data_IF_860592654280
#
_entry.id   IF_860592654280
#
_cell.length_a   1.000
_cell.length_b   1.000
_cell.length_c   1.000
_cell.angle_alpha   90.00
_cell.angle_beta   90.00
_cell.angle_gamma   90.00
#
_symmetry.space_group_name_H-M   'P 1'
#
loop_
_entity.id
_entity.type
_entity.pdbx_description
1 polymer ?
#
# COMPACT_ATOMS: atom_id res chain seq x y z
N UNK A 1 -2.57 -40.63 11.91
CA UNK A 1 -1.86 -39.60 11.00
C UNK A 1 -1.85 -38.33 11.33
N UNK A 2 -1.11 -37.44 11.41
CA UNK A 2 -1.15 -36.52 11.60
C UNK A 2 -1.06 -35.32 10.40
N UNK A 3 -2.61 -34.78 10.13
CA UNK A 3 -2.58 -33.93 8.60
C UNK A 3 -1.67 -32.74 9.08
N UNK A 4 -0.57 -32.43 8.06
CA UNK A 4 0.22 -31.58 7.52
C UNK A 4 -0.45 -30.65 7.19
N UNK A 5 -0.86 -29.94 8.43
CA UNK A 5 -1.76 -28.43 7.79
C UNK A 5 -0.80 -27.40 7.28
N UNK A 6 -1.22 -27.20 6.17
CA UNK A 6 -0.62 -27.01 5.10
C UNK A 6 -0.79 -25.33 5.07
N UNK A 7 0.41 -24.71 6.23
CA UNK A 7 0.00 -23.05 6.13
C UNK A 7 -0.01 -22.49 4.74
N UNK A 8 -0.79 -22.09 4.62
CA UNK A 8 -1.19 -21.04 3.30
C UNK A 8 -0.07 -20.40 2.74
N UNK A 9 0.92 -20.86 1.56
CA UNK A 9 1.47 -20.08 0.98
C UNK A 9 1.35 -18.26 1.19
N UNK A 10 1.58 -16.94 1.78
CA UNK A 10 1.72 -15.87 1.09
C UNK A 10 0.86 -15.79 0.39
N UNK A 11 0.21 -14.41 -0.61
CA UNK A 11 0.13 -14.12 -1.64
C UNK A 11 1.50 -13.63 -2.62
N UNK A 12 2.27 -13.56 -3.55
CA UNK A 12 3.08 -13.06 -4.06
C UNK A 12 2.87 -11.97 -4.19
N UNK A 13 2.52 -10.13 -3.43
CA UNK A 13 2.48 -8.97 -3.89
C UNK A 13 3.57 -8.04 -4.61
N UNK A 14 3.47 -7.29 -5.26
CA UNK A 14 4.54 -6.77 -5.58
C UNK A 14 5.01 -5.71 -3.99
N UNK A 15 6.32 -5.75 -4.13
CA UNK A 15 6.91 -4.78 -3.31
C UNK A 15 7.41 -3.49 -3.31
N UNK A 16 6.06 -2.85 -3.33
CA UNK A 16 6.06 -1.36 -3.44
C UNK A 16 6.36 -0.88 -1.37
N UNK A 17 7.49 -0.01 -2.18
CA UNK A 17 7.90 0.98 -0.58
C UNK A 17 7.41 2.35 -0.38
N UNK A 18 7.37 2.46 1.05
CA UNK A 18 7.12 4.04 1.39
C UNK A 18 7.99 5.23 0.57
N UNK A 19 7.52 6.05 -0.32
CA UNK A 19 8.19 6.98 -0.96
C UNK A 19 8.58 6.66 -2.57
N UNK A 20 7.77 5.32 -2.66
CA UNK A 20 7.76 5.32 -4.66
C UNK A 20 6.90 5.82 -5.06
N UNK A 21 7.37 6.31 -6.70
CA UNK A 21 6.54 7.27 -7.52
C UNK A 21 5.87 6.21 -8.04
N UNK A 22 4.13 6.07 -7.60
CA UNK A 22 3.09 5.42 -8.95
C UNK A 22 2.66 5.68 -9.39
N UNK A 23 1.87 5.01 -10.65
CA UNK A 23 0.96 5.61 -11.59
C UNK A 23 -0.41 4.66 -11.12
N UNK A 24 -1.71 5.37 -10.97
CA UNK A 24 -3.03 4.81 -10.99
C UNK A 24 -3.20 4.34 -12.10
N UNK A 25 -3.31 2.88 -12.54
CA UNK A 25 -4.36 1.90 -14.03
C UNK A 25 -5.28 2.11 -14.40
N UNK A 26 -6.31 2.25 -12.50
CA UNK A 26 -7.69 2.33 -13.19
C UNK A 26 -8.30 2.74 -11.76
N UNK A 27 -9.71 3.27 -11.88
CA UNK A 27 -10.36 3.74 -10.75
C UNK A 27 -10.61 5.49 -11.45
N UNK A 28 -11.36 6.11 -10.62
CA UNK A 28 -11.36 7.93 -10.41
C UNK A 28 -10.35 8.77 -10.73
N UNK A 29 -9.05 8.24 -10.22
CA UNK A 29 -7.87 8.66 -10.24
C UNK A 29 -7.04 8.11 -11.40
N UNK A 30 -7.33 7.47 -12.48
CA UNK A 30 -6.18 6.66 -13.41
C UNK A 30 -5.85 7.63 -13.95
N UNK A 31 -4.62 7.26 -14.46
CA UNK A 31 -3.74 7.96 -15.09
C UNK A 31 -3.13 8.81 -14.54
N UNK A 32 -3.04 9.14 -13.00
CA UNK A 32 -2.26 10.28 -12.06
C UNK A 32 -1.03 9.38 -11.44
N UNK A 33 -0.47 10.68 -11.34
CA UNK A 33 0.72 9.59 -10.73
C UNK A 33 1.06 10.44 -9.24
N UNK A 34 1.67 9.80 -7.86
CA UNK A 34 1.85 10.06 -6.93
C UNK A 34 2.63 9.36 -6.04
N UNK A 35 2.89 9.55 -4.97
CA UNK A 35 3.88 9.57 -4.04
C UNK A 35 3.19 8.45 -3.02
N UNK A 36 3.96 7.28 -2.50
CA UNK A 36 3.54 6.45 -1.20
C UNK A 36 3.66 7.04 -0.11
N UNK A 37 2.49 7.37 0.22
CA UNK A 37 2.74 7.92 1.88
C UNK A 37 2.70 6.45 2.82
N UNK A 38 2.20 5.45 2.72
CA UNK A 38 2.32 3.87 3.49
C UNK A 38 1.72 3.25 2.37
N UNK A 39 1.88 2.03 3.37
CA UNK A 39 1.72 0.65 2.41
C UNK A 39 0.65 -0.59 3.57
N UNK A 40 -0.73 -0.38 3.43
CA UNK A 40 -1.01 -1.57 4.41
C UNK A 40 -0.99 -2.51 4.00
N UNK A 41 -0.43 -3.47 4.84
CA UNK A 41 -0.86 -5.17 4.75
C UNK A 41 -1.99 -5.77 5.71
N UNK A 42 -2.83 -6.07 5.19
CA UNK A 42 -3.94 -6.70 6.00
C UNK A 42 -3.26 -7.97 6.17
N UNK A 43 -3.01 -8.57 7.20
CA UNK A 43 -2.83 -10.23 6.70
C UNK A 43 -4.44 -10.57 6.80
N UNK A 44 -4.61 -11.59 5.95
CA UNK A 44 -5.37 -12.66 6.12
C UNK A 44 -5.89 -13.16 7.20
N UNK A 45 -7.61 -12.95 7.59
CA UNK A 45 -8.01 -13.80 8.93
C UNK A 45 -7.67 -15.03 8.66
N UNK A 46 -6.98 -15.93 10.10
CA UNK A 46 -6.67 -16.87 10.23
C UNK A 46 -7.57 -18.22 10.33
N UNK A 47 -8.19 -19.12 9.37
CA UNK A 47 -9.68 -19.14 9.20
C UNK A 47 -10.53 -19.83 8.75
N UNK A 48 -10.98 -20.03 8.20
CA UNK A 48 -12.45 -21.11 7.69
C UNK A 48 -13.72 -20.29 7.34
N UNK A 49 -13.75 -19.51 6.15
CA UNK A 49 -14.64 -19.21 5.21
C UNK A 49 -14.12 -19.85 3.60
N UNK A 50 -15.22 -21.10 3.20
CA UNK A 50 -15.49 -21.69 2.56
C UNK A 50 -14.32 -21.24 0.73
N UNK A 51 -13.86 -22.19 0.44
CA UNK A 51 -12.88 -22.02 -0.87
C UNK A 51 -13.92 -22.01 -2.37
N UNK A 52 -15.56 -21.68 -2.03
CA UNK A 52 -16.18 -21.60 -2.95
C UNK A 52 -17.11 -20.32 -2.65
N UNK A 53 -17.34 -19.85 -1.83
CA UNK A 53 -17.48 -18.28 -1.12
C UNK A 53 -16.70 -17.09 -2.10
N UNK A 54 -17.29 -16.64 -3.29
CA UNK A 54 -17.14 -15.02 -3.48
C UNK A 54 -17.12 -14.05 -2.71
N UNK A 55 -16.88 -14.43 -1.40
CA UNK A 55 -16.36 -13.52 -0.58
C UNK A 55 -15.08 -13.45 0.20
N UNK A 56 -14.63 -13.14 -0.61
CA UNK A 56 -12.92 -13.09 0.04
C UNK A 56 -12.49 -12.60 1.00
N UNK A 57 -11.64 -13.27 1.56
CA UNK A 57 -10.65 -12.98 3.07
C UNK A 57 -9.59 -12.22 2.34
N UNK A 58 -10.31 -10.98 1.81
CA UNK A 58 -9.04 -10.36 1.60
C UNK A 58 -8.20 -9.39 2.54
N UNK A 59 -7.08 -10.55 2.63
CA UNK A 59 -5.30 -10.29 3.59
C UNK A 59 -5.13 -9.39 2.06
N UNK A 60 -5.76 -8.40 1.51
CA UNK A 60 -5.03 -7.48 0.19
C UNK A 60 -3.99 -6.26 0.93
N UNK A 61 -2.68 -6.48 0.13
CA UNK A 61 -2.13 -5.10 0.10
C UNK A 61 -2.40 -3.60 -0.37
N UNK A 62 -3.03 -3.05 0.16
CA UNK A 62 -3.28 -1.53 0.06
C UNK A 62 -2.46 -0.55 0.19
N UNK A 63 -2.48 0.74 -0.58
CA UNK A 63 -1.15 2.03 -0.76
C UNK A 63 -1.74 2.96 -0.54
N UNK A 64 -1.61 3.34 0.56
CA UNK A 64 -2.34 5.43 0.64
C UNK A 64 -1.19 6.66 -0.13
N UNK A 65 -1.68 7.27 -1.10
CA UNK A 65 -1.16 7.62 -1.90
C UNK A 65 -1.42 8.84 -1.64
N UNK A 66 -0.41 9.57 -1.37
CA UNK A 66 -0.77 11.79 -1.36
C UNK A 66 -1.41 11.86 -2.71
N UNK A 67 -2.47 13.11 -2.39
CA UNK A 67 -3.02 13.87 -2.85
C UNK A 67 -4.09 12.96 -3.90
N UNK A 68 -4.03 11.26 -3.61
CA UNK A 68 -4.99 10.44 -4.63
C UNK A 68 -5.94 9.84 -4.08
N UNK A 69 -7.30 9.57 -4.11
CA UNK A 69 -8.29 8.40 -3.68
C UNK A 69 -8.92 9.82 -2.40
N UNK A 70 -9.07 10.61 -2.60
CA UNK A 70 -9.31 11.35 -1.72
C UNK A 70 -11.42 10.89 -1.29
N UNK A 71 -10.75 10.95 -0.12
CA UNK A 71 -12.33 11.10 0.74
C UNK A 71 -12.86 12.23 1.58
N UNK A 72 -13.88 12.73 1.68
CA UNK A 72 -14.32 13.66 2.52
C UNK A 72 -15.50 13.10 3.91
N UNK A 73 -14.34 13.34 4.96
CA UNK A 73 -14.88 12.81 6.67
C UNK A 73 -15.47 13.72 6.96
N UNK A 74 -16.54 14.16 7.12
CA UNK A 74 -17.13 15.12 8.37
C UNK A 74 -16.66 14.04 9.84
N UNK A 75 -15.84 15.21 10.42
CA UNK A 75 -15.54 15.06 11.83
C UNK A 75 -16.27 15.54 12.87
N UNK A 76 -16.82 15.16 13.88
CA UNK A 76 -17.48 15.55 15.05
C UNK A 76 -15.72 16.29 15.57
N UNK A 77 -16.28 17.07 16.41
CA UNK A 77 -15.09 18.03 17.53
C UNK A 77 -15.21 16.88 18.65
N UNK A 78 -13.45 16.53 18.57
CA UNK A 78 -13.25 15.16 19.73
C UNK A 78 -12.15 16.49 20.66
N UNK A 79 -12.77 16.32 21.87
CA UNK A 79 -11.37 16.20 22.64
C UNK A 79 -10.38 15.24 22.64
N UNK A 80 -9.04 15.46 22.30
CA UNK A 80 -7.97 14.36 22.46
C UNK A 80 -7.40 15.00 23.85
N UNK A 81 -7.43 14.08 24.59
CA UNK A 81 -6.83 14.15 26.26
C UNK A 81 -5.61 13.07 25.78
N UNK A 82 -4.54 13.82 25.68
CA UNK A 82 -3.00 14.02 25.63
C UNK A 82 -3.28 13.37 27.71
N UNK A 83 -2.64 12.41 28.43
CA UNK A 83 -2.85 12.42 29.59
C UNK A 83 -1.86 13.29 30.04
N UNK A 84 -0.50 13.75 29.17
CA UNK A 84 0.19 15.21 29.49
C UNK A 84 -0.02 16.12 29.52
N UNK A 85 -1.26 16.59 29.27
CA UNK A 85 -1.49 18.70 28.97
C UNK A 85 -2.78 18.46 29.91
N UNK A 86 -2.52 19.61 30.40
CA UNK A 86 -3.27 20.17 31.60
C UNK A 86 -4.50 20.63 30.78
N UNK A 87 -4.50 20.87 29.45
CA UNK A 87 -5.28 21.38 28.68
C UNK A 87 -5.99 20.59 27.92
N UNK A 88 -7.37 20.00 27.78
CA UNK A 88 -7.60 19.27 26.32
C UNK A 88 -7.62 19.88 25.49
N UNK A 89 -6.92 19.55 24.35
CA UNK A 89 -6.41 19.62 22.71
C UNK A 89 -7.86 19.51 22.19
N UNK A 90 -8.74 20.63 21.82
CA UNK A 90 -10.16 20.38 21.30
C UNK A 90 -9.28 19.67 19.64
N UNK A 91 -9.84 18.99 19.03
CA UNK A 91 -9.73 18.41 17.85
C UNK A 91 -10.63 19.21 16.98
N UNK A 92 -10.39 20.40 16.04
CA UNK A 92 -11.15 21.21 15.81
C UNK A 92 -12.29 20.17 14.52
N UNK A 93 -13.42 20.39 14.56
CA UNK A 93 -13.91 19.50 13.70
C UNK A 93 -14.62 20.27 12.42
N UNK A 94 -14.75 19.66 11.33
CA UNK A 94 -15.08 19.84 10.22
C UNK A 94 -14.78 18.74 8.89
N UNK A 95 -15.00 19.64 8.21
CA UNK A 95 -15.05 18.46 6.63
C UNK A 95 -13.35 18.25 6.14
N UNK A 96 -12.16 16.65 7.17
CA UNK A 96 -11.60 16.57 6.23
C UNK A 96 -11.50 16.03 5.56
N UNK A 97 -10.64 16.41 4.43
CA UNK A 97 -10.27 15.27 3.20
C UNK A 97 -8.80 14.84 3.52
N UNK A 98 -9.28 12.87 3.10
CA UNK A 98 -8.25 12.43 3.82
C UNK A 98 -7.94 10.99 2.52
N UNK A 99 -7.04 11.08 2.44
CA UNK A 99 -6.45 10.16 1.56
C UNK A 99 -7.08 8.76 1.45
N UNK A 100 -7.68 7.89 0.93
CA UNK A 100 -7.99 6.51 1.27
C UNK A 100 -6.94 5.86 0.64
N UNK A 101 -7.07 4.38 0.70
CA UNK A 101 -5.96 3.29 0.37
C UNK A 101 -6.64 3.08 -0.95
N UNK A 102 -5.52 2.94 -1.64
CA UNK A 102 -6.27 2.06 -3.17
C UNK A 102 -5.37 0.49 -3.28
N UNK A 103 -6.31 -0.37 -3.43
CA UNK A 103 -5.56 -1.99 -3.59
C UNK A 103 -4.44 -1.80 -4.64
N UNK A 104 -3.20 -2.71 -4.19
CA UNK A 104 -1.79 -2.67 -5.24
C UNK A 104 -2.19 -3.23 -6.48
N UNK A 105 -3.45 -4.27 -6.99
CA UNK A 105 -4.15 -4.65 -8.21
C UNK A 105 -3.92 -2.93 -9.45
N UNK A 106 -4.12 -2.19 -8.51
CA UNK A 106 -4.87 -1.23 -9.30
C UNK A 106 -3.59 0.48 -9.66
N UNK A 107 -2.03 -0.22 -9.35
CA UNK A 107 -1.34 0.91 -9.05
C UNK A 107 0.15 -0.02 -9.95
N UNK A 108 0.68 0.99 -10.35
CA UNK A 108 2.23 0.13 -11.22
C UNK A 108 3.45 1.12 -10.39
N UNK A 109 4.37 0.94 -10.02
CA UNK A 109 5.59 1.62 -10.01
C UNK A 109 5.66 2.13 -10.87
N UNK A 110 6.56 3.63 -10.82
CA UNK A 110 7.02 4.76 -12.01
C UNK A 110 8.37 4.22 -11.95
N UNK A 111 9.45 3.85 -12.78
CA UNK A 111 11.17 4.13 -12.92
C UNK A 111 11.57 5.42 -12.99
N UNK A 112 12.28 5.91 -11.71
CA UNK A 112 13.07 7.07 -12.05
C UNK A 112 13.63 7.54 -12.91
N UNK A 113 14.22 6.50 -13.78
CA UNK A 113 15.13 6.57 -14.99
C UNK A 113 14.48 6.59 -15.85
N UNK A 114 13.47 5.68 -16.26
CA UNK A 114 12.67 5.76 -17.45
C UNK A 114 11.40 6.25 -17.40
N UNK A 115 10.51 6.89 -16.91
CA UNK A 115 9.31 7.41 -15.97
C UNK A 115 8.38 6.77 -16.95
N UNK A 116 9.01 5.45 -17.10
CA UNK A 116 7.88 4.55 -17.46
C UNK A 116 7.18 3.69 -16.51
N UNK A 117 5.60 3.41 -16.36
CA UNK A 117 5.59 2.38 -15.55
C UNK A 117 5.75 1.11 -15.58
N UNK A 118 6.19 0.54 -15.29
CA UNK A 118 7.06 -0.56 -15.17
C UNK A 118 7.18 -2.26 -13.84
N UNK A 119 7.22 -2.98 -14.24
CA UNK A 119 6.85 -4.01 -12.92
C UNK A 119 8.15 -4.15 -12.69
N UNK A 120 8.11 -4.82 -11.35
CA UNK A 120 9.25 -4.83 -10.38
C UNK A 120 10.06 -6.62 -10.70
N UNK A 121 11.29 -6.35 -10.93
CA UNK A 121 11.72 -7.83 -10.71
C UNK A 121 13.01 -7.50 -9.56
N UNK A 122 13.34 -8.70 -8.93
CA UNK A 122 14.46 -8.76 -8.10
C UNK A 122 15.61 -9.13 -8.69
N UNK A 123 16.89 -8.80 -8.71
CA UNK A 123 17.77 -9.11 -8.82
C UNK A 123 18.88 -9.18 -7.49
N UNK A 124 20.12 -10.32 -7.80
CA UNK A 124 21.31 -10.07 -6.55
C UNK A 124 22.13 -9.66 -6.73
N UNK A 125 22.65 -8.41 -6.00
CA UNK A 125 24.09 -8.24 -6.09
C UNK A 125 25.06 -8.54 -5.82
N UNK A 126 26.48 -8.79 -6.22
CA UNK A 126 27.62 -9.65 -5.65
C UNK A 126 27.73 -9.02 -4.12
N UNK A 127 26.98 -8.28 -3.66
CA UNK A 127 27.20 -8.22 -2.14
C UNK A 127 26.30 -9.02 -1.46
N UNK A 128 25.16 -9.73 -2.41
CA UNK A 128 24.64 -10.71 -1.73
C UNK A 128 23.34 -10.23 -1.65
N UNK A 129 23.02 -8.72 -1.35
CA UNK A 129 21.66 -7.89 -1.30
C UNK A 129 20.74 -7.87 -2.17
N UNK A 130 19.46 -8.80 -2.49
CA UNK A 130 18.56 -8.40 -2.74
C UNK A 130 17.70 -6.96 -3.12
N UNK A 131 18.13 -6.72 -4.75
CA UNK A 131 17.51 -5.40 -5.28
C UNK A 131 16.25 -5.42 -6.02
N UNK A 132 15.62 -4.14 -6.27
CA UNK A 132 14.10 -4.46 -7.00
C UNK A 132 15.08 -3.60 -8.21
N UNK A 133 14.69 -4.17 -9.32
CA UNK A 133 14.70 -3.88 -10.24
C UNK A 133 13.93 -3.61 -11.63
N UNK A 134 14.34 -2.35 -12.68
CA UNK A 134 13.21 -2.47 -13.58
C UNK A 134 13.20 -3.34 -14.30
N UNK A 135 11.73 -4.06 -14.69
CA UNK A 135 11.79 -4.92 -16.05
C UNK A 135 11.94 -4.44 -16.94
N UNK A 136 11.71 -3.26 -17.47
CA UNK A 136 12.01 -2.37 -18.98
C UNK A 136 13.56 -1.95 -18.76
N UNK A 137 14.24 -1.08 -17.74
CA UNK A 137 15.19 -0.52 -18.07
C UNK A 137 16.82 -1.41 -17.63
N UNK A 138 16.43 -2.92 -16.56
CA UNK A 138 17.22 -3.35 -15.84
C UNK A 138 17.89 -2.59 -14.33
N UNK A 139 17.44 -0.91 -14.24
CA UNK A 139 17.80 -0.36 -13.78
C UNK A 139 17.39 -0.51 -12.03
N UNK A 140 17.99 -0.11 -10.91
CA UNK A 140 17.59 -0.32 -9.69
C UNK A 140 16.51 0.78 -9.05
N UNK A 141 15.67 0.20 -8.76
CA UNK A 141 14.27 0.75 -7.86
C UNK A 141 14.27 1.31 -6.69
N UNK A 142 15.63 1.92 -6.13
CA UNK A 142 15.64 2.39 -5.31
C UNK A 142 15.17 3.23 -4.69
N UNK A 143 14.24 3.71 -3.23
CA UNK A 143 13.92 4.96 -2.83
C UNK A 143 14.71 5.61 -2.59
N UNK A 144 15.22 7.17 -2.88
CA UNK A 144 16.22 8.01 -2.81
C UNK A 144 15.28 8.58 -1.40
N UNK A 145 15.81 7.86 -0.22
CA UNK A 145 16.07 8.40 1.23
C UNK A 145 15.94 10.25 1.12
#
# INVERSE_FOLDING_TARGET
MAVRTVTPRPPKVPEIRKGDTIVVLAGRDAGKRGTVERVIRRQPAPRGRSMYRRGSSNGGVSVVVEGLNIAKRHTKPRQSSSSTDRMPKIQQGGILEIAQPIPIGKVMVVCTSCSKPTRIAHATLDNGRRVRVCRHCGEQLEVKS
#
